data_IF_834804449881
#
_entry.id   IF_834804449881
#
_cell.length_a   1.000
_cell.length_b   1.000
_cell.length_c   1.000
_cell.angle_alpha   90.00
_cell.angle_beta   90.00
_cell.angle_gamma   90.00
#
_symmetry.space_group_name_H-M   'P 1'
#
loop_
_entity.id
_entity.type
_entity.pdbx_description
1 polymer ?
#
# COMPACT_ATOMS: atom_id res chain seq x y z
N UNK A 1 -25.89 -26.84 -7.28
CA UNK A 1 -24.73 -25.69 -8.26
C UNK A 1 -23.73 -25.74 -7.18
N UNK A 2 -22.00 -26.08 -7.52
CA UNK A 2 -21.14 -25.57 -7.10
C UNK A 2 -20.42 -24.06 -6.83
N UNK A 3 -20.02 -24.10 -5.76
CA UNK A 3 -19.49 -22.69 -5.96
C UNK A 3 -18.37 -22.12 -7.22
N UNK A 4 -18.54 -20.96 -7.05
CA UNK A 4 -17.55 -20.45 -8.57
C UNK A 4 -17.09 -18.99 -7.83
N UNK A 5 -15.93 -19.33 -6.98
CA UNK A 5 -15.01 -18.12 -7.05
C UNK A 5 -14.24 -17.35 -7.81
N UNK A 6 -13.89 -16.44 -8.01
CA UNK A 6 -13.10 -15.59 -8.93
C UNK A 6 -12.21 -14.78 -8.10
N UNK A 7 -10.68 -14.99 -8.23
CA UNK A 7 -9.87 -14.37 -7.40
C UNK A 7 -8.61 -13.85 -8.74
N UNK A 8 -8.81 -12.52 -8.65
CA UNK A 8 -7.50 -11.68 -9.77
C UNK A 8 -6.56 -10.84 -9.24
N UNK A 9 -5.50 -10.88 -9.53
CA UNK A 9 -4.55 -10.43 -9.23
C UNK A 9 -4.12 -9.06 -10.29
N UNK A 10 -3.75 -7.73 -9.42
CA UNK A 10 -3.25 -6.82 -10.65
C UNK A 10 -2.01 -5.65 -9.77
N UNK A 11 -1.18 -5.56 -10.54
CA UNK A 11 -0.06 -4.47 -10.06
C UNK A 11 -0.05 -3.28 -11.12
N UNK A 12 0.27 -2.64 -10.05
CA UNK A 12 0.78 -1.11 -10.86
C UNK A 12 1.72 -0.30 -9.39
N UNK A 13 2.49 0.07 -10.25
CA UNK A 13 3.96 0.74 -9.83
C UNK A 13 4.08 -0.10 -8.53
N UNK A 14 4.92 -1.12 -8.98
CA UNK A 14 5.08 -1.68 -7.81
C UNK A 14 4.52 -2.12 -7.00
N UNK A 15 3.20 -2.23 -6.88
CA UNK A 15 2.32 -2.18 -5.93
C UNK A 15 1.61 -3.80 -6.93
N UNK A 16 1.49 -4.62 -5.94
CA UNK A 16 0.43 -5.88 -6.17
C UNK A 16 -0.99 -6.30 -5.04
N UNK A 17 -1.77 -6.25 -6.16
CA UNK A 17 -2.98 -6.64 -5.21
C UNK A 17 -3.68 -7.67 -5.36
N UNK A 18 -4.71 -8.38 -4.58
CA UNK A 18 -5.85 -9.14 -5.06
C UNK A 18 -7.23 -8.73 -4.97
N UNK A 19 -8.05 -9.03 -5.59
CA UNK A 19 -9.57 -9.05 -5.18
C UNK A 19 -10.31 -10.13 -5.84
N UNK A 20 -11.28 -10.36 -4.99
CA UNK A 20 -11.92 -12.17 -5.08
C UNK A 20 -13.45 -11.40 -5.61
N UNK A 21 -14.19 -12.39 -6.33
CA UNK A 21 -15.77 -11.99 -6.54
C UNK A 21 -16.51 -13.39 -6.33
N UNK A 22 -17.13 -13.41 -5.47
CA UNK A 22 -18.15 -14.62 -5.11
C UNK A 22 -19.29 -14.38 -6.92
N UNK A 23 -19.34 -15.56 -7.78
CA UNK A 23 -19.97 -15.47 -8.83
C UNK A 23 -21.60 -16.55 -8.73
N UNK A 24 -20.86 -17.57 -7.90
CA UNK A 24 -21.80 -18.61 -7.14
C UNK A 24 -21.82 -18.86 -6.24
N UNK A 25 -23.03 -18.95 -5.13
CA UNK A 25 -22.94 -19.14 -4.11
C UNK A 25 -23.43 -21.13 -3.67
N UNK A 26 -22.34 -22.01 -3.02
CA UNK A 26 -23.30 -23.24 -3.15
C UNK A 26 -24.50 -23.38 -3.07
N UNK A 27 -25.74 -23.80 -3.30
CA UNK A 27 -26.71 -24.11 -3.24
C UNK A 27 -27.25 -25.02 -4.17
N UNK A 28 -28.70 -25.77 -3.57
CA UNK A 28 -29.94 -27.30 -3.94
C UNK A 28 -30.12 -26.64 -5.95
N UNK A 29 -29.95 -27.79 -6.41
CA UNK A 29 -29.99 -27.29 -7.66
C UNK A 29 -31.36 -27.91 -8.02
N UNK A 30 -32.69 -27.16 -8.29
CA UNK A 30 -33.69 -28.04 -8.88
C UNK A 30 -33.58 -28.08 -10.34
N UNK A 31 -33.78 -29.32 -11.01
CA UNK A 31 -33.89 -29.66 -12.17
C UNK A 31 -34.96 -29.84 -12.98
N UNK A 32 -35.50 -28.61 -13.76
CA UNK A 32 -36.93 -29.16 -14.39
C UNK A 32 -36.33 -29.49 -16.12
N UNK A 33 -37.67 -30.41 -16.60
CA UNK A 33 -37.68 -30.97 -17.83
C UNK A 33 -36.13 -31.24 -18.30
N UNK A 34 -35.54 -32.66 -17.91
CA UNK A 34 -34.57 -33.37 -18.35
C UNK A 34 -34.72 -33.69 -19.68
N UNK A 35 -33.86 -33.72 -20.42
CA UNK A 35 -33.30 -34.02 -22.01
C UNK A 35 -32.45 -34.77 -22.20
N UNK A 36 -31.99 -35.87 -21.97
CA UNK A 36 -30.39 -37.04 -22.63
C UNK A 36 -30.41 -36.73 -23.21
N UNK A 37 -29.10 -36.48 -23.98
CA UNK A 37 -28.09 -36.67 -25.40
C UNK A 37 -28.58 -36.07 -26.37
N UNK A 38 -28.32 -34.78 -25.72
CA UNK A 38 -29.10 -33.71 -26.76
C UNK A 38 -28.01 -32.91 -27.21
N UNK A 39 -28.33 -32.67 -28.33
CA UNK A 39 -27.29 -32.35 -29.67
C UNK A 39 -27.19 -30.78 -29.55
N UNK A 40 -26.35 -30.12 -29.17
CA UNK A 40 -25.92 -28.85 -29.06
C UNK A 40 -24.91 -28.51 -30.14
N UNK A 41 -25.25 -28.31 -31.44
CA UNK A 41 -24.27 -27.89 -32.43
C UNK A 41 -23.38 -28.84 -32.45
N UNK A 42 -22.31 -29.26 -32.57
CA UNK A 42 -21.09 -30.22 -32.65
C UNK A 42 -20.89 -30.92 -31.47
N UNK A 43 -22.08 -30.65 -30.58
CA UNK A 43 -21.63 -31.83 -28.99
C UNK A 43 -22.70 -32.30 -28.83
N UNK A 44 -22.79 -33.26 -28.01
CA UNK A 44 -24.03 -34.02 -27.46
C UNK A 44 -23.62 -33.98 -26.30
N UNK A 45 -24.32 -33.33 -25.00
CA UNK A 45 -24.85 -33.42 -23.83
C UNK A 45 -25.69 -34.11 -23.27
N UNK A 46 -25.01 -34.85 -22.34
CA UNK A 46 -25.74 -35.83 -21.19
C UNK A 46 -26.84 -35.61 -20.89
N UNK A 47 -26.87 -34.47 -19.90
CA UNK A 47 -28.56 -33.88 -20.31
C UNK A 47 -28.41 -32.33 -20.49
N UNK A 48 -29.68 -31.88 -20.53
CA UNK A 48 -30.12 -30.73 -20.94
C UNK A 48 -31.04 -30.35 -20.11
N UNK A 49 -31.36 -29.88 -18.90
CA UNK A 49 -32.28 -29.42 -17.65
C UNK A 49 -32.80 -27.88 -17.32
N UNK A 50 -33.80 -27.62 -16.59
CA UNK A 50 -34.47 -26.06 -16.75
C UNK A 50 -33.94 -26.14 -15.47
N UNK A 51 -33.00 -24.74 -15.30
CA UNK A 51 -32.44 -24.34 -14.19
C UNK A 51 -33.27 -22.68 -14.09
N UNK A 52 -33.72 -22.34 -13.09
CA UNK A 52 -34.34 -20.88 -12.94
C UNK A 52 -34.99 -20.15 -14.31
N UNK A 53 -35.80 -21.46 -15.11
CA UNK A 53 -36.10 -20.74 -16.64
C UNK A 53 -35.29 -21.14 -17.69
N UNK A 54 -34.17 -21.40 -17.02
CA UNK A 54 -32.90 -21.71 -18.33
C UNK A 54 -32.52 -22.95 -18.62
N UNK A 55 -31.94 -23.25 -19.66
CA UNK A 55 -31.30 -24.81 -20.26
C UNK A 55 -30.05 -24.81 -19.41
N UNK A 56 -29.81 -25.34 -19.42
CA UNK A 56 -28.53 -26.00 -18.11
C UNK A 56 -28.15 -26.90 -18.94
N UNK A 57 -26.49 -27.26 -19.01
CA UNK A 57 -26.08 -28.01 -19.56
C UNK A 57 -25.37 -29.11 -18.15
N UNK A 58 -25.74 -30.47 -18.24
CA UNK A 58 -25.08 -31.74 -17.42
C UNK A 58 -24.49 -32.48 -18.15
N UNK A 59 -22.98 -32.54 -17.75
CA UNK A 59 -22.29 -33.90 -18.06
C UNK A 59 -21.62 -34.83 -16.77
N UNK A 60 -21.43 -35.95 -16.93
CA UNK A 60 -21.45 -36.59 -15.99
C UNK A 60 -19.94 -37.67 -16.82
N UNK A 61 -19.16 -37.37 -15.37
CA UNK A 61 -17.96 -38.32 -15.40
C UNK A 61 -17.57 -39.14 -15.54
N UNK A 62 -17.73 -40.35 -15.64
CA UNK A 62 -17.79 -41.59 -15.27
C UNK A 62 -15.93 -42.44 -15.16
N UNK A 63 -15.77 -42.12 -16.28
CA UNK A 63 -13.81 -42.47 -16.34
C UNK A 63 -13.27 -41.56 -16.57
N UNK A 64 -13.72 -40.58 -17.36
CA UNK A 64 -12.91 -39.67 -18.26
C UNK A 64 -13.63 -38.01 -18.12
N UNK A 65 -13.01 -36.85 -17.64
CA UNK A 65 -13.67 -35.70 -17.55
C UNK A 65 -14.03 -35.33 -19.29
N UNK A 66 -14.59 -33.84 -19.53
CA UNK A 66 -14.85 -33.64 -20.05
C UNK A 66 -13.97 -32.52 -21.10
N UNK A 67 -13.43 -32.88 -22.00
CA UNK A 67 -12.03 -32.42 -22.71
C UNK A 67 -11.97 -30.79 -22.89
N UNK A 68 -11.11 -29.92 -23.42
CA UNK A 68 -10.77 -28.65 -23.07
C UNK A 68 -11.50 -28.41 -24.48
N UNK A 69 -11.84 -29.10 -25.78
CA UNK A 69 -12.62 -29.17 -27.02
C UNK A 69 -14.04 -28.72 -26.98
N UNK A 70 -14.96 -29.99 -26.03
CA UNK A 70 -15.86 -29.73 -25.64
C UNK A 70 -16.19 -28.58 -25.14
N UNK A 71 -15.32 -28.37 -23.66
CA UNK A 71 -15.55 -26.86 -23.17
C UNK A 71 -16.03 -25.80 -23.90
N UNK A 72 -14.40 -25.11 -24.72
CA UNK A 72 -14.79 -24.49 -25.94
C UNK A 72 -15.63 -24.36 -26.32
N UNK A 73 -16.38 -25.32 -27.03
CA UNK A 73 -17.74 -25.55 -27.51
C UNK A 73 -18.71 -24.66 -26.62
N UNK A 74 -19.01 -25.28 -25.29
CA UNK A 74 -19.89 -24.97 -24.79
C UNK A 74 -20.02 -23.43 -24.11
N UNK A 75 -18.88 -23.12 -24.54
CA UNK A 75 -18.86 -21.19 -24.38
C UNK A 75 -19.39 -20.92 -24.90
N UNK A 76 -18.79 -21.44 -26.60
CA UNK A 76 -19.67 -20.87 -27.65
C UNK A 76 -20.70 -21.00 -27.89
N UNK A 77 -21.50 -21.50 -27.46
CA UNK A 77 -22.76 -22.06 -27.61
C UNK A 77 -23.48 -20.98 -25.96
N UNK A 78 -22.51 -20.17 -25.16
CA UNK A 78 -23.11 -19.83 -24.16
C UNK A 78 -24.07 -20.23 -23.07
N UNK A 79 -24.20 -21.42 -22.69
CA UNK A 79 -24.99 -22.28 -21.80
C UNK A 79 -24.44 -22.47 -21.06
N UNK A 80 -24.88 -22.17 -19.65
CA UNK A 80 -24.34 -22.62 -18.43
C UNK A 80 -24.17 -24.64 -18.35
N UNK A 81 -23.26 -24.80 -17.98
CA UNK A 81 -22.30 -26.39 -18.18
C UNK A 81 -21.82 -26.08 -16.75
N UNK A 82 -22.31 -27.71 -16.01
CA UNK A 82 -21.35 -28.16 -14.93
C UNK A 82 -21.16 -29.72 -15.40
N UNK A 83 -19.96 -30.01 -14.21
CA UNK A 83 -19.53 -31.59 -14.86
C UNK A 83 -19.87 -32.37 -13.15
N UNK A 84 -20.75 -33.56 -13.72
CA UNK A 84 -20.75 -34.16 -11.99
C UNK A 84 -19.39 -35.37 -11.94
N UNK A 85 -18.61 -35.65 -10.83
CA UNK A 85 -17.65 -36.10 -10.99
C UNK A 85 -17.84 -37.75 -10.73
N UNK A 86 -18.48 -38.41 -11.54
CA UNK A 86 -19.58 -40.24 -10.64
C UNK A 86 -18.77 -40.93 -10.54
N UNK A 87 -17.37 -40.59 -11.14
CA UNK A 87 -16.34 -41.81 -10.81
C UNK A 87 -16.20 -42.06 -9.02
N UNK A 88 -16.52 -40.51 -8.41
CA UNK A 88 -16.18 -40.58 -7.24
C UNK A 88 -16.97 -40.72 -5.99
N UNK A 89 -18.48 -41.42 -6.81
CA UNK A 89 -19.57 -42.48 -6.10
C UNK A 89 -19.08 -43.64 -5.77
N UNK A 90 -19.06 -44.13 -4.65
CA UNK A 90 -19.26 -45.90 -4.38
C UNK A 90 -19.78 -46.89 -5.65
N UNK A 91 -19.01 -48.06 -5.86
CA UNK A 91 -20.06 -48.81 -6.74
C UNK A 91 -21.42 -49.49 -6.04
N UNK A 92 -21.26 -49.63 -5.14
CA UNK A 92 -22.50 -50.09 -4.25
C UNK A 92 -23.81 -48.78 -4.20
N UNK A 93 -23.37 -47.82 -4.97
CA UNK A 93 -24.28 -46.56 -4.01
C UNK A 93 -25.74 -47.19 -4.68
N UNK A 94 -26.77 -46.99 -3.65
CA UNK A 94 -28.36 -47.02 -3.94
C UNK A 94 -28.85 -45.52 -4.47
N UNK A 95 -30.48 -46.13 -4.88
CA UNK A 95 -31.07 -45.28 -5.63
C UNK A 95 -31.39 -43.67 -4.75
N UNK A 96 -31.45 -43.71 -3.66
CA UNK A 96 -31.29 -42.37 -2.45
C UNK A 96 -30.04 -41.62 -2.97
N UNK A 97 -28.62 -42.38 -2.39
CA UNK A 97 -27.66 -41.82 -2.72
C UNK A 97 -27.42 -41.71 -3.88
N UNK A 98 -27.77 -41.82 -5.05
CA UNK A 98 -27.45 -41.55 -6.37
C UNK A 98 -28.56 -40.01 -6.54
N UNK A 99 -29.96 -40.18 -6.22
CA UNK A 99 -30.44 -38.78 -5.91
C UNK A 99 -30.11 -37.68 -5.40
N UNK A 100 -29.25 -38.52 -4.22
CA UNK A 100 -29.08 -37.10 -3.41
C UNK A 100 -27.49 -36.40 -4.01
N UNK A 101 -26.78 -37.05 -4.56
CA UNK A 101 -25.39 -36.60 -5.09
C UNK A 101 -26.27 -35.97 -6.34
N UNK A 102 -27.04 -36.16 -7.37
CA UNK A 102 -27.26 -34.84 -8.30
C UNK A 102 -28.10 -34.10 -7.67
N UNK A 103 -28.47 -34.27 -6.71
CA UNK A 103 -29.29 -33.06 -6.24
C UNK A 103 -28.75 -32.24 -5.13
N UNK A 104 -28.08 -32.76 -4.58
CA UNK A 104 -28.11 -32.55 -2.64
C UNK A 104 -26.27 -32.12 -2.56
N UNK A 105 -25.50 -33.11 -3.38
CA UNK A 105 -24.23 -32.71 -3.11
C UNK A 105 -23.69 -31.16 -4.05
N UNK A 106 -22.74 -30.83 -3.33
CA UNK A 106 -22.11 -30.09 -4.22
C UNK A 106 -20.41 -29.91 -4.45
N UNK A 107 -20.01 -31.09 -3.98
CA UNK A 107 -18.44 -31.46 -3.69
C UNK A 107 -18.09 -31.88 -4.86
N UNK A 108 -18.76 -33.05 -5.39
CA UNK A 108 -18.33 -33.54 -6.80
C UNK A 108 -18.77 -33.00 -8.25
N UNK A 109 -18.72 -31.72 -7.68
CA UNK A 109 -19.32 -31.07 -9.20
C UNK A 109 -18.20 -29.97 -9.38
N UNK A 110 -18.11 -29.56 -10.92
CA UNK A 110 -17.04 -28.75 -11.15
C UNK A 110 -17.86 -27.59 -12.36
N UNK A 111 -17.69 -26.45 -12.52
CA UNK A 111 -18.36 -25.35 -13.86
C UNK A 111 -17.13 -25.80 -14.29
N UNK A 112 -17.71 -25.72 -15.96
CA UNK A 112 -17.20 -26.33 -17.20
C UNK A 112 -17.44 -25.14 -17.85
N UNK A 113 -18.94 -24.10 -17.71
CA UNK A 113 -18.95 -22.96 -18.14
C UNK A 113 -19.57 -22.24 -17.08
N UNK A 114 -19.74 -20.98 -16.71
CA UNK A 114 -20.56 -20.21 -16.23
C UNK A 114 -20.78 -18.80 -17.28
N UNK A 115 -21.70 -18.84 -17.56
CA UNK A 115 -21.95 -17.34 -18.64
C UNK A 115 -21.62 -16.07 -18.08
N UNK A 116 -21.66 -15.74 -16.56
CA UNK A 116 -20.87 -14.56 -15.65
C UNK A 116 -19.45 -14.47 -16.10
N UNK A 117 -18.83 -15.51 -15.34
CA UNK A 117 -17.51 -15.67 -15.56
C UNK A 117 -16.70 -14.56 -15.83
N UNK A 118 -16.83 -14.60 -17.62
CA UNK A 118 -15.82 -13.32 -17.36
C UNK A 118 -16.02 -12.19 -17.11
N UNK A 119 -17.35 -12.10 -17.42
CA UNK A 119 -17.73 -10.35 -17.03
C UNK A 119 -17.40 -10.07 -15.15
N UNK A 120 -17.40 -10.61 -14.56
CA UNK A 120 -16.64 -10.90 -13.56
C UNK A 120 -15.53 -10.80 -13.23
N UNK A 121 -14.56 -11.70 -13.46
CA UNK A 121 -12.88 -11.96 -13.90
C UNK A 121 -12.83 -10.47 -14.12
N UNK A 122 -13.43 -9.50 -15.26
CA UNK A 122 -12.96 -8.59 -15.43
C UNK A 122 -13.12 -7.43 -14.44
N UNK A 123 -14.19 -7.49 -13.63
CA UNK A 123 -14.36 -6.97 -12.72
C UNK A 123 -13.74 -7.09 -11.46
N UNK A 124 -13.21 -8.30 -10.74
CA UNK A 124 -12.37 -8.36 -10.06
C UNK A 124 -10.99 -7.87 -10.44
N UNK A 125 -10.72 -8.24 -12.00
CA UNK A 125 -9.17 -7.33 -12.33
C UNK A 125 -9.05 -6.39 -11.84
N UNK A 126 -10.44 -5.38 -12.19
CA UNK A 126 -10.24 -3.62 -12.02
C UNK A 126 -10.22 -3.40 -10.66
N UNK A 127 -10.98 -4.08 -10.16
CA UNK A 127 -11.09 -4.07 -8.57
C UNK A 127 -9.58 -4.28 -7.73
N UNK A 128 -8.90 -5.12 -8.39
CA UNK A 128 -7.56 -5.35 -8.17
C UNK A 128 -6.15 -4.11 -8.16
N UNK A 129 -6.71 -3.71 -9.68
CA UNK A 129 -5.88 -2.60 -10.27
C UNK A 129 -6.16 -1.27 -9.43
N UNK A 130 -7.46 -1.18 -9.00
CA UNK A 130 -8.03 0.34 -8.12
C UNK A 130 -7.18 0.07 -6.81
N UNK A 131 -7.17 -1.32 -5.92
CA UNK A 131 -6.14 -1.25 -4.93
C UNK A 131 -5.07 -1.06 -5.03
N UNK A 132 -4.35 -1.57 -6.10
CA UNK A 132 -3.10 -1.67 -6.27
C UNK A 132 -2.98 -0.15 -6.81
N UNK A 133 -3.55 0.64 -7.22
CA UNK A 133 -3.27 2.30 -7.68
C UNK A 133 -3.53 2.97 -6.19
N UNK A 134 -4.48 2.49 -5.52
CA UNK A 134 -4.47 3.00 -4.40
C UNK A 134 -3.38 3.36 -2.90
N UNK A 135 -2.82 2.16 -3.43
CA UNK A 135 -1.82 1.21 -2.57
C UNK A 135 -0.14 2.37 -2.99
N UNK A 136 -0.34 2.59 -4.54
CA UNK A 136 0.70 3.20 -5.07
C UNK A 136 0.85 4.31 -4.41
N UNK A 137 -0.46 5.66 -4.17
CA UNK A 137 -0.59 6.49 -4.51
C UNK A 137 -0.17 6.74 -2.96
N UNK A 138 -1.00 6.21 -1.88
CA UNK A 138 -0.61 6.22 -0.33
C UNK A 138 0.81 6.31 0.02
N UNK A 139 1.98 4.88 -0.38
CA UNK A 139 2.88 5.38 -0.06
C UNK A 139 4.00 6.01 -1.14
N UNK A 140 3.48 6.85 -2.25
CA UNK A 140 4.30 7.79 -2.25
C UNK A 140 3.78 8.63 -1.78
N UNK A 141 2.98 9.21 -1.32
CA UNK A 141 2.75 10.57 -0.58
C UNK A 141 3.41 10.13 0.84
N UNK A 142 3.61 9.17 1.15
CA UNK A 142 4.39 8.96 2.82
C UNK A 142 5.73 8.88 2.45
N UNK A 143 6.51 8.34 1.16
CA UNK A 143 7.65 8.90 0.82
C UNK A 143 8.26 10.40 0.54
N UNK A 144 7.21 10.68 -0.55
CA UNK A 144 7.01 12.37 -0.29
C UNK A 144 7.04 13.16 0.98
N UNK A 145 6.56 12.76 2.13
CA UNK A 145 6.42 13.24 2.90
C UNK A 145 7.49 13.21 4.01
N UNK A 146 8.08 11.98 4.20
CA UNK A 146 9.41 12.15 4.65
C UNK A 146 10.48 12.55 4.08
N UNK A 147 10.58 12.72 2.69
CA UNK A 147 11.59 13.15 2.39
C UNK A 147 11.56 14.99 2.18
N UNK A 148 10.19 15.54 2.56
CA UNK A 148 10.12 16.63 2.25
C UNK A 148 10.15 16.93 4.02
N UNK A 149 10.06 16.31 5.15
CA UNK A 149 10.58 16.38 6.16
C UNK A 149 11.80 16.51 6.75
N UNK A 150 12.68 15.22 5.88
CA UNK A 150 14.18 15.62 6.30
C UNK A 150 14.89 16.62 5.86
N UNK A 151 14.36 17.32 4.68
CA UNK A 151 14.68 18.81 4.05
C UNK A 151 14.42 19.66 4.54
N UNK A 152 13.39 19.18 5.45
CA UNK A 152 13.15 21.07 6.24
C UNK A 152 13.85 20.72 7.80
N UNK A 153 14.43 19.47 7.87
CA UNK A 153 15.33 19.25 8.96
C UNK A 153 16.57 20.01 8.62
N UNK A 154 16.83 19.54 7.92
CA UNK A 154 18.32 20.06 7.47
C UNK A 154 18.67 21.05 7.08
N UNK A 155 17.21 21.64 6.48
CA UNK A 155 17.40 23.88 6.37
C UNK A 155 17.51 24.14 7.48
N UNK A 156 16.32 23.89 8.77
CA UNK A 156 16.44 24.55 10.26
C UNK A 156 17.65 24.08 10.83
N UNK A 157 18.49 22.72 10.90
CA UNK A 157 19.59 23.34 11.19
C UNK A 157 20.66 23.69 10.30
N UNK A 158 20.71 24.36 9.36
CA UNK A 158 21.44 24.94 8.52
C UNK A 158 21.17 26.16 8.79
N UNK A 159 20.02 26.99 8.78
CA UNK A 159 19.14 28.13 9.67
C UNK A 159 20.05 28.68 10.72
N UNK A 160 19.85 27.67 12.27
CA UNK A 160 20.41 27.64 13.24
C UNK A 160 21.51 28.01 13.43
N UNK A 161 22.75 27.23 12.21
CA UNK A 161 24.10 27.44 12.20
C UNK A 161 24.62 29.13 12.00
N UNK A 162 23.45 29.15 10.77
CA UNK A 162 23.93 30.34 10.40
C UNK A 162 23.96 31.08 11.39
N UNK A 163 22.33 31.25 11.77
CA UNK A 163 22.65 32.30 13.23
C UNK A 163 23.30 32.51 14.23
N UNK A 164 23.79 31.21 14.55
CA UNK A 164 24.43 31.62 15.64
C UNK A 164 26.35 31.65 15.15
N UNK A 165 26.89 31.66 13.91
CA UNK A 165 27.71 32.42 13.20
C UNK A 165 27.75 33.72 12.82
N UNK A 166 26.40 34.21 12.62
CA UNK A 166 26.17 35.73 12.97
C UNK A 166 26.46 36.73 14.05
N UNK A 167 25.56 35.96 15.09
CA UNK A 167 26.45 36.13 16.51
C UNK A 167 27.23 36.12 16.96
N UNK A 168 28.38 35.04 16.48
CA UNK A 168 30.08 34.98 16.59
C UNK A 168 30.68 36.16 16.28
N UNK A 169 30.08 36.18 14.99
CA UNK A 169 31.08 37.32 13.97
C UNK A 169 30.42 38.52 14.65
N UNK A 170 29.26 38.84 14.92
CA UNK A 170 28.91 40.19 16.01
C UNK A 170 29.69 40.38 17.26
N UNK A 171 30.10 39.31 18.16
CA UNK A 171 30.79 39.19 19.19
C UNK A 171 32.72 39.47 18.65
N UNK A 172 32.89 39.40 17.10
CA UNK A 172 34.21 39.28 16.97
C UNK A 172 34.24 41.12 16.73
N UNK A 173 32.92 41.25 16.09
CA UNK A 173 33.06 42.97 15.63
C UNK A 173 33.34 43.88 16.82
N UNK A 174 32.58 43.43 18.03
CA UNK A 174 32.66 44.11 19.26
C UNK A 174 34.08 43.92 20.05
N UNK A 175 34.70 42.71 19.82
CA UNK A 175 36.05 42.72 20.36
C UNK A 175 37.07 43.55 19.36
N UNK A 176 36.79 43.31 17.97
CA UNK A 176 37.96 44.43 17.58
C UNK A 176 37.68 46.01 17.87
N UNK A 177 36.35 46.41 18.23
CA UNK A 177 36.42 47.59 18.21
C UNK A 177 36.40 48.17 19.42
N UNK A 178 36.02 47.52 20.87
CA UNK A 178 36.54 47.73 22.44
C UNK A 178 37.28 46.63 22.70
N UNK A 179 37.42 45.72 22.37
CA UNK A 179 38.10 44.61 22.87
C UNK A 179 40.34 44.93 23.46
N UNK A 180 40.52 44.44 24.28
CA UNK A 180 41.94 44.68 24.44
C UNK A 180 42.79 43.47 23.69
N UNK A 181 43.29 44.10 22.49
CA UNK A 181 44.26 43.65 21.74
C UNK A 181 44.43 42.47 21.24
N UNK A 182 44.14 41.48 21.63
CA UNK A 182 44.72 40.33 21.18
C UNK A 182 43.22 39.58 20.47
N UNK A 183 43.92 38.59 19.45
CA UNK A 183 42.50 38.12 19.11
C UNK A 183 41.94 37.07 19.93
N UNK A 184 40.67 36.59 19.80
CA UNK A 184 40.12 35.79 20.76
C UNK A 184 39.34 34.52 19.92
N UNK A 185 39.29 33.24 20.69
CA UNK A 185 38.50 32.56 20.14
C UNK A 185 36.98 32.10 20.91
N UNK A 186 35.82 32.43 20.57
CA UNK A 186 34.95 31.82 21.34
C UNK A 186 33.96 31.32 21.17
N UNK A 187 33.28 30.62 21.72
CA UNK A 187 32.01 29.88 21.56
C UNK A 187 30.84 30.18 22.82
N UNK A 188 29.96 30.88 22.10
CA UNK A 188 28.88 31.20 23.04
C UNK A 188 27.80 30.45 22.98
N UNK A 189 26.81 30.09 24.05
CA UNK A 189 25.74 29.37 24.53
C UNK A 189 25.14 29.83 24.02
N UNK A 190 23.65 29.54 24.19
CA UNK A 190 22.13 30.32 23.72
C UNK A 190 22.06 31.30 25.06
N UNK A 191 22.16 31.78 25.78
CA UNK A 191 22.14 32.23 26.56
C UNK A 191 23.21 33.82 26.41
N UNK A 192 24.28 33.37 26.87
CA UNK A 192 25.46 34.59 25.64
C UNK A 192 24.82 34.88 24.33
N UNK A 193 24.60 34.21 23.49
CA UNK A 193 23.94 34.37 21.85
C UNK A 193 23.22 35.52 21.83
N UNK A 194 22.17 35.36 22.55
CA UNK A 194 20.85 35.86 23.42
C UNK A 194 21.11 37.65 23.33
N UNK A 195 22.64 37.91 24.68
CA UNK A 195 22.79 39.08 24.59
C UNK A 195 23.83 39.78 23.83
N UNK A 196 24.59 39.36 23.20
CA UNK A 196 25.14 40.11 22.29
C UNK A 196 24.79 40.19 21.21
N UNK A 197 23.65 39.43 20.61
CA UNK A 197 22.76 39.96 19.74
C UNK A 197 22.03 41.27 20.01
N UNK A 198 21.58 41.22 20.91
CA UNK A 198 21.19 42.72 21.80
C UNK A 198 21.89 43.60 22.38
N UNK A 199 23.13 43.37 22.44
CA UNK A 199 24.19 44.14 22.82
C UNK A 199 24.34 45.80 21.39
N UNK A 200 23.56 46.78 22.15
CA UNK A 200 23.97 47.98 21.51
C UNK A 200 24.75 49.07 21.93
N UNK A 201 25.66 49.95 21.22
CA UNK A 201 26.13 51.22 21.48
C UNK A 201 25.20 52.15 22.83
N UNK A 202 23.67 52.13 22.13
CA UNK A 202 22.91 53.24 22.79
C UNK A 202 22.76 53.01 23.98
N UNK A 203 22.84 51.53 24.40
CA UNK A 203 22.71 51.13 26.09
C UNK A 203 23.16 51.37 26.92
N UNK A 204 24.81 51.70 26.23
CA UNK A 204 25.62 51.67 26.93
C UNK A 204 26.38 53.52 27.92
N UNK A 205 25.51 53.78 28.27
CA UNK A 205 25.27 55.49 28.99
C UNK A 205 26.18 56.00 29.01
N UNK A 206 27.14 55.95 27.98
CA UNK A 206 28.17 57.13 26.98
C UNK A 206 29.39 56.53 27.18
N UNK A 207 29.62 55.16 27.45
CA UNK A 207 31.16 54.35 27.67
C UNK A 207 30.43 53.27 26.89
N UNK A 208 30.82 52.85 25.45
CA UNK A 208 30.70 51.56 24.85
C UNK A 208 31.79 50.63 25.32
N UNK A 209 32.92 51.26 25.40
CA UNK A 209 34.43 50.00 25.96
C UNK A 209 33.23 49.59 27.30
N UNK A 210 33.29 50.06 28.34
CA UNK A 210 33.21 49.76 29.68
C UNK A 210 32.05 49.08 29.65
N UNK A 211 30.89 49.01 28.32
CA UNK A 211 29.71 48.45 28.42
C UNK A 211 29.85 46.57 27.82
N UNK A 212 30.87 46.83 26.95
CA UNK A 212 31.36 45.96 26.34
C UNK A 212 32.37 44.79 27.17
N UNK A 213 33.00 45.34 28.34
CA UNK A 213 33.61 44.62 29.44
C UNK A 213 32.71 43.82 30.30
N UNK A 214 31.70 44.45 30.69
CA UNK A 214 30.68 43.85 31.06
C UNK A 214 30.33 42.24 30.74
N UNK A 215 29.98 42.97 29.46
CA UNK A 215 29.35 41.95 28.57
C UNK A 215 30.59 40.97 28.75
N UNK A 216 31.81 40.79 28.65
CA UNK A 216 32.54 39.91 28.59
C UNK A 216 32.64 38.90 29.31
N UNK A 217 33.34 40.35 30.52
CA UNK A 217 32.68 39.31 32.43
C UNK A 217 31.81 38.68 32.46
N UNK A 218 30.44 39.09 32.15
CA UNK A 218 29.32 38.34 32.55
C UNK A 218 29.38 36.90 31.66
N UNK A 219 29.89 37.14 30.24
CA UNK A 219 29.90 36.02 29.34
C UNK A 219 31.28 34.36 29.96
N UNK A 220 32.27 35.39 30.60
CA UNK A 220 33.01 34.39 31.24
C UNK A 220 32.45 33.60 32.63
N UNK A 221 31.73 34.47 32.92
CA UNK A 221 31.04 34.40 34.72
C UNK A 221 29.93 33.49 34.83
N UNK A 222 29.02 33.85 34.06
CA UNK A 222 27.51 33.31 34.16
C UNK A 222 27.12 32.59 32.99
N UNK A 223 27.72 32.26 32.38
CA UNK A 223 27.20 31.56 31.30
C UNK A 223 28.30 30.19 30.92
N UNK A 224 27.86 29.18 30.12
CA UNK A 224 28.87 28.17 29.82
C UNK A 224 29.74 28.38 28.50
N UNK A 225 30.19 29.30 28.10
CA UNK A 225 30.46 30.24 26.86
C UNK A 225 32.21 30.09 27.24
N UNK A 226 32.41 29.87 25.67
CA UNK A 226 34.86 29.80 26.14
C UNK A 226 34.70 30.86 25.39
N UNK A 227 35.32 31.97 26.52
CA UNK A 227 36.23 33.30 24.94
C UNK A 227 38.14 33.33 25.62
N UNK A 228 38.48 32.30 24.79
CA UNK A 228 39.76 32.10 25.31
C UNK A 228 40.93 32.99 24.71
N UNK A 229 41.78 34.24 24.80
CA UNK A 229 42.81 34.65 24.16
C UNK A 229 43.30 33.80 23.57
N UNK A 230 43.65 34.08 22.18
CA UNK A 230 44.56 33.01 21.34
C UNK A 230 46.06 33.83 21.19
N UNK A 231 47.11 32.99 22.51
CA UNK A 231 48.46 33.05 23.20
C UNK A 231 48.82 32.56 21.65
N UNK A 232 49.91 34.18 20.97
CA UNK A 232 51.14 33.53 20.12
C UNK A 232 51.90 32.72 20.24
N UNK A 233 51.33 30.98 20.32
CA UNK A 233 52.49 30.27 20.49
C UNK A 233 54.13 30.73 19.37
N UNK A 234 54.76 31.42 20.35
CA UNK A 234 56.47 31.48 20.35
C UNK A 234 57.33 30.18 19.29
#
# INVERSE_FOLDING_TARGET
MPELTIEETATFDGQERSATRVVEEPRRASYGNPRLEVRLGDIVADAVVTVAGRDFVVEVAVTHRVDDDKVSKMREIGLAAIELLAWRLSRDVNWDQLCAFVSDSFVDRIWLHNPREPVQRRLAHLAALQHAKNAATFFGRLQAQSVASSAARVESVAASRRAQQGTVDKFMRLWEKYGTGSRVHVELDAKAAGYVDRWSENDAAGDPSAYFDLLVEWIRTQTGSTVVSGDNNS
#
